data_IF_041717294265
#
_entry.id   IF_041717294265
#
_cell.length_a   1.000
_cell.length_b   1.000
_cell.length_c   1.000
_cell.angle_alpha   90.00
_cell.angle_beta   90.00
_cell.angle_gamma   90.00
#
_symmetry.space_group_name_H-M   'P 1'
#
loop_
_entity.id
_entity.type
_entity.pdbx_description
1 polymer ?
#
# COMPACT_ATOMS: atom_id res chain seq x y z
N UNK A 1 -22.76 -22.92 -19.56
CA UNK A 1 -22.74 -22.80 -18.10
C UNK A 1 -21.06 -22.09 -17.94
N UNK A 2 -20.19 -22.28 -18.49
CA UNK A 2 -19.04 -21.68 -18.02
C UNK A 2 -18.13 -20.27 -18.03
N UNK A 3 -18.74 -19.58 -19.30
CA UNK A 3 -18.26 -18.39 -19.43
C UNK A 3 -18.14 -16.94 -18.26
N UNK A 4 -19.35 -16.98 -17.68
CA UNK A 4 -19.38 -16.21 -16.19
C UNK A 4 -18.32 -16.76 -15.55
N UNK A 5 -18.04 -17.76 -15.22
CA UNK A 5 -16.73 -17.64 -14.31
C UNK A 5 -16.01 -17.91 -14.65
N UNK A 6 -15.39 -17.90 -15.87
CA UNK A 6 -14.33 -17.57 -16.78
C UNK A 6 -13.75 -16.14 -16.53
N UNK A 7 -15.14 -15.49 -17.07
CA UNK A 7 -14.79 -13.53 -17.13
C UNK A 7 -15.13 -12.74 -15.43
N UNK A 8 -15.24 -13.27 -14.22
CA UNK A 8 -14.81 -13.12 -12.79
C UNK A 8 -13.40 -13.32 -12.59
N UNK A 9 -12.89 -14.60 -13.10
CA UNK A 9 -11.65 -14.98 -13.22
C UNK A 9 -10.66 -13.96 -13.55
N UNK A 10 -10.74 -13.83 -14.74
CA UNK A 10 -9.93 -13.26 -15.42
C UNK A 10 -10.06 -11.26 -14.96
N UNK A 11 -11.19 -10.78 -14.65
CA UNK A 11 -11.72 -9.69 -13.96
C UNK A 11 -10.60 -9.57 -12.51
N UNK A 12 -10.45 -10.16 -12.26
CA UNK A 12 -10.17 -10.53 -10.70
C UNK A 12 -8.36 -10.70 -11.17
N UNK A 13 -7.89 -11.34 -11.84
CA UNK A 13 -6.11 -11.82 -12.13
C UNK A 13 -6.00 -9.99 -12.76
N UNK A 14 -6.76 -9.47 -13.42
CA UNK A 14 -6.61 -7.90 -14.17
C UNK A 14 -6.66 -7.18 -13.00
N UNK A 15 -7.53 -7.07 -11.82
CA UNK A 15 -7.59 -6.54 -10.60
C UNK A 15 -6.19 -6.24 -9.68
N UNK A 16 -5.56 -7.91 -9.62
CA UNK A 16 -4.62 -7.67 -8.81
C UNK A 16 -3.43 -7.16 -9.55
N UNK A 17 -3.27 -7.77 -10.65
CA UNK A 17 -1.99 -6.64 -11.81
C UNK A 17 -2.09 -5.63 -11.60
N UNK A 18 -3.42 -4.78 -12.14
CA UNK A 18 -3.19 -3.35 -11.17
C UNK A 18 -3.32 -2.92 -9.91
N UNK A 19 -3.09 -3.67 -9.04
CA UNK A 19 -3.26 -3.56 -7.69
C UNK A 19 -1.51 -3.53 -7.50
N UNK A 20 -0.72 -4.58 -7.66
CA UNK A 20 0.08 -4.59 -7.67
C UNK A 20 1.39 -3.25 -8.44
N UNK A 21 0.73 -3.36 -9.67
CA UNK A 21 1.04 -2.27 -10.66
C UNK A 21 1.25 -0.96 -9.79
N UNK A 22 -0.26 -0.08 -8.95
CA UNK A 22 -0.20 1.07 -8.36
C UNK A 22 0.77 0.65 -6.82
N UNK A 23 0.74 -0.38 -6.23
CA UNK A 23 1.60 -0.80 -4.94
C UNK A 23 3.23 -0.04 -5.31
N UNK A 24 3.75 -0.99 -6.74
CA UNK A 24 4.98 -0.94 -7.21
C UNK A 24 5.53 0.73 -7.21
N UNK A 25 4.57 1.39 -8.17
CA UNK A 25 4.28 2.76 -8.42
C UNK A 25 4.46 3.51 -6.84
N UNK A 26 3.84 3.44 -6.35
CA UNK A 26 4.23 4.38 -4.83
C UNK A 26 5.10 4.06 -4.25
N UNK A 27 6.59 2.58 -3.47
CA UNK A 27 7.28 2.55 -3.26
C UNK A 27 8.49 3.13 -4.25
N UNK A 28 7.90 3.14 -6.03
CA UNK A 28 8.89 4.01 -6.59
C UNK A 28 9.37 5.37 -6.12
N UNK A 29 7.81 5.97 -6.16
CA UNK A 29 7.82 7.66 -5.61
C UNK A 29 8.08 7.45 -4.11
N UNK A 30 7.85 6.85 -3.43
CA UNK A 30 8.83 7.06 -1.64
C UNK A 30 10.72 7.16 -2.37
N UNK A 31 10.64 6.13 -3.06
CA UNK A 31 12.15 6.45 -3.68
C UNK A 31 12.60 7.17 -4.05
N UNK A 32 11.75 8.01 -4.77
CA UNK A 32 12.41 8.98 -5.67
C UNK A 32 12.31 10.48 -4.45
N UNK A 33 11.60 10.49 -3.59
CA UNK A 33 11.47 11.63 -2.33
C UNK A 33 12.44 11.20 -1.50
N UNK A 34 13.25 9.78 -1.08
CA UNK A 34 13.84 10.02 -1.03
C UNK A 34 15.51 10.21 -0.88
N UNK A 35 15.87 10.07 -2.65
CA UNK A 35 17.00 10.59 -3.11
C UNK A 35 16.78 12.23 -3.18
N UNK A 36 15.48 12.36 -3.24
CA UNK A 36 15.63 13.98 -3.13
C UNK A 36 15.80 14.87 -2.01
N UNK A 37 16.19 14.07 -1.05
CA UNK A 37 15.76 14.32 0.22
C UNK A 37 16.81 14.46 1.14
N UNK A 38 17.73 15.51 1.40
CA UNK A 38 19.18 15.29 2.38
C UNK A 38 18.61 15.18 3.39
N UNK A 39 17.89 15.80 4.58
CA UNK A 39 17.23 15.59 5.42
C UNK A 39 16.51 13.89 6.13
N UNK A 40 16.08 13.46 4.62
CA UNK A 40 15.79 11.53 5.10
C UNK A 40 17.10 10.95 5.15
N UNK A 41 17.98 11.14 4.01
CA UNK A 41 19.67 10.48 4.18
C UNK A 41 19.72 10.60 5.52
N UNK A 42 20.31 12.00 5.96
CA UNK A 42 20.87 12.43 6.93
C UNK A 42 20.07 11.74 7.94
N UNK A 43 18.96 11.59 8.04
CA UNK A 43 17.95 10.85 9.04
C UNK A 43 18.55 9.07 9.00
N UNK A 44 18.38 8.73 8.15
CA UNK A 44 19.14 7.27 7.93
C UNK A 44 20.14 7.33 8.64
N UNK A 45 21.17 7.85 7.92
CA UNK A 45 22.40 7.52 8.16
C UNK A 45 22.77 7.97 9.81
N UNK A 46 22.21 8.77 10.48
CA UNK A 46 22.11 9.32 12.10
C UNK A 46 21.54 8.32 13.06
N UNK A 47 20.45 7.48 12.38
CA UNK A 47 19.57 6.66 13.12
C UNK A 47 19.90 5.43 13.85
N UNK A 48 20.57 5.86 15.06
CA UNK A 48 20.04 4.55 15.97
C UNK A 48 19.11 3.03 15.81
N UNK A 49 17.74 3.49 15.17
CA UNK A 49 16.55 2.86 15.00
C UNK A 49 16.48 1.93 13.57
N UNK A 50 17.67 1.90 12.78
CA UNK A 50 17.69 1.42 11.47
C UNK A 50 19.14 0.82 11.67
N UNK A 51 18.69 -0.52 11.29
CA UNK A 51 19.94 -1.23 11.36
C UNK A 51 21.38 -1.33 10.18
N UNK A 52 22.25 -1.38 10.57
CA UNK A 52 22.97 -0.50 9.33
C UNK A 52 23.16 -1.72 8.19
N UNK A 53 22.71 -2.71 8.23
CA UNK A 53 22.48 -3.91 7.31
C UNK A 53 20.85 -2.92 6.21
N UNK A 54 19.96 -2.03 6.35
CA UNK A 54 19.14 -1.46 5.98
C UNK A 54 19.49 -0.22 5.29
N UNK A 55 20.52 0.46 6.07
CA UNK A 55 21.03 1.83 5.32
C UNK A 55 21.91 1.61 3.85
N UNK A 56 22.14 0.42 3.59
CA UNK A 56 22.91 0.56 2.17
C UNK A 56 21.79 -0.55 1.31
N UNK A 57 20.54 -0.12 1.62
CA UNK A 57 19.60 -0.87 0.60
C UNK A 57 18.81 -0.01 -0.58
N UNK A 58 19.15 0.08 -1.37
CA UNK A 58 18.69 0.82 -2.54
C UNK A 58 17.50 0.94 -3.03
N UNK A 59 16.41 0.52 -2.23
CA UNK A 59 14.88 0.54 -2.19
C UNK A 59 14.64 1.43 -1.00
N UNK A 60 15.69 2.05 -0.59
CA UNK A 60 14.59 3.05 0.70
C UNK A 60 14.11 4.15 0.41
N UNK A 61 12.68 4.24 0.42
CA UNK A 61 11.64 5.11 0.40
C UNK A 61 11.46 6.45 1.70
N UNK A 62 11.34 7.44 0.87
CA UNK A 62 10.44 8.22 1.70
C UNK A 62 9.27 8.74 1.68
N UNK A 63 8.36 8.97 2.65
CA UNK A 63 6.81 9.47 2.34
C UNK A 63 6.62 10.97 3.14
N UNK A 64 7.32 11.51 2.10
CA UNK A 64 6.85 12.89 2.53
C UNK A 64 5.72 13.44 2.59
N UNK A 65 4.41 13.10 2.52
CA UNK A 65 3.46 12.70 2.10
C UNK A 65 2.56 14.03 1.07
N UNK A 66 3.44 13.15 0.17
CA UNK A 66 3.14 14.44 -1.05
C UNK A 66 2.50 13.30 -2.39
N UNK A 67 2.24 12.04 -2.17
CA UNK A 67 2.53 10.75 -3.29
C UNK A 67 0.41 11.63 -3.41
N UNK A 68 -0.22 11.02 -2.14
CA UNK A 68 -1.48 11.57 -2.27
C UNK A 68 -2.37 13.22 -2.72
N UNK A 69 -1.27 13.88 -3.17
CA UNK A 69 -1.43 14.89 -3.65
C UNK A 69 -1.09 14.90 -5.31
N UNK A 70 -0.27 13.82 -5.56
CA UNK A 70 0.41 13.89 -7.14
C UNK A 70 -0.60 12.88 -7.63
N UNK A 71 -1.09 12.22 -7.16
CA UNK A 71 -2.53 11.29 -7.53
C UNK A 71 -3.53 12.26 -8.68
N UNK A 72 -4.08 12.02 -9.78
CA UNK A 72 -5.40 12.73 -9.77
C UNK A 72 -6.52 12.57 -8.89
N UNK A 73 -7.33 13.66 -9.37
CA UNK A 73 -8.51 13.36 -8.35
C UNK A 73 -9.29 12.71 -8.58
N UNK A 74 -9.92 12.30 -6.87
CA UNK A 74 -10.68 11.15 -7.31
C UNK A 74 -12.49 10.93 -8.00
N UNK A 75 -12.52 12.21 -8.77
CA UNK A 75 -13.88 12.19 -9.47
C UNK A 75 -13.02 11.82 -11.19
N UNK A 76 -12.15 11.41 -11.61
CA UNK A 76 -11.96 11.24 -12.46
C UNK A 76 -11.68 9.53 -12.79
N UNK A 77 -11.83 8.91 -13.45
CA UNK A 77 -12.01 7.45 -13.63
C UNK A 77 -10.28 7.15 -13.23
N UNK A 78 -9.39 7.46 -13.38
CA UNK A 78 -7.82 7.15 -13.12
C UNK A 78 -7.75 7.44 -12.15
N UNK A 79 -7.64 8.55 -11.28
CA UNK A 79 -7.78 8.65 -10.09
C UNK A 79 -8.48 8.01 -8.88
N UNK A 80 -9.93 7.49 -9.18
CA UNK A 80 -10.41 6.81 -8.76
C UNK A 80 -9.93 5.55 -8.80
N UNK A 81 -9.55 4.81 -10.03
CA UNK A 81 -9.12 3.62 -9.43
C UNK A 81 -7.41 3.70 -8.74
N UNK A 82 -6.60 4.58 -9.08
CA UNK A 82 -5.41 4.16 -8.24
C UNK A 82 -5.29 4.42 -7.01
N UNK A 83 -6.56 5.31 -6.38
CA UNK A 83 -7.13 5.66 -4.89
C UNK A 83 -7.83 4.25 -4.51
N UNK A 84 -8.52 3.77 -5.01
CA UNK A 84 -9.07 3.02 -4.72
C UNK A 84 -7.95 1.92 -4.64
N UNK A 85 -7.24 1.26 -5.07
CA UNK A 85 -6.35 0.50 -5.66
C UNK A 85 -5.06 0.13 -4.10
N UNK A 86 -4.89 1.65 -4.04
CA UNK A 86 -3.70 1.71 -2.77
C UNK A 86 -5.11 1.48 -1.69
N UNK A 87 -5.87 1.76 -1.36
CA UNK A 87 -6.71 1.54 -0.08
C UNK A 87 -6.88 0.67 -0.21
N UNK A 88 -7.15 -0.42 -1.06
CA UNK A 88 -7.33 -2.08 -1.03
C UNK A 88 -6.33 -2.62 -0.50
N UNK A 89 -4.66 -1.92 -0.97
CA UNK A 89 -3.52 -2.09 -0.79
C UNK A 89 -3.63 -1.80 1.16
N UNK A 90 -4.03 -0.89 1.53
CA UNK A 90 -4.02 -0.69 2.66
C UNK A 90 -2.48 0.68 2.67
N UNK A 91 -2.07 1.08 1.90
CA UNK A 91 -0.78 2.20 1.60
C UNK A 91 -1.58 3.10 1.80
N UNK A 92 -2.90 3.44 1.04
CA UNK A 92 -3.74 4.74 1.25
C UNK A 92 -4.66 4.49 2.15
N UNK A 93 -5.30 5.79 3.54
CA UNK A 93 -6.26 5.46 4.44
C UNK A 93 -7.84 5.39 3.52
N UNK A 94 -8.63 5.07 4.30
CA UNK A 94 -10.23 5.74 3.88
C UNK A 94 -9.94 7.75 4.15
N UNK A 95 -9.37 7.92 4.70
CA UNK A 95 -9.21 9.64 5.13
C UNK A 95 -8.37 10.30 3.96
N UNK A 96 -7.41 9.23 3.40
CA UNK A 96 -7.23 9.56 1.94
C UNK A 96 -5.58 9.92 2.59
N UNK A 97 -4.98 9.88 3.75
CA UNK A 97 -3.50 9.75 4.01
C UNK A 97 -3.48 8.36 3.54
N UNK A 98 -2.03 9.00 3.58
CA UNK A 98 -0.74 7.66 3.25
C UNK A 98 -0.24 6.82 4.68
N UNK A 99 -0.52 5.75 4.74
CA UNK A 99 0.01 4.83 5.71
C UNK A 99 1.10 5.21 6.19
N UNK A 100 2.55 5.47 5.08
CA UNK A 100 3.92 5.50 6.07
C UNK A 100 3.90 7.22 6.10
N UNK A 101 2.54 8.33 6.69
CA UNK A 101 3.07 9.44 6.61
C UNK A 101 4.38 9.93 7.08
N UNK A 102 5.25 10.77 6.85
CA UNK A 102 6.63 11.74 7.76
C UNK A 102 7.67 9.93 8.34
N UNK A 103 7.96 8.76 7.12
CA UNK A 103 8.15 7.95 7.35
C UNK A 103 9.21 7.42 6.64
N UNK A 104 10.76 7.33 7.01
CA UNK A 104 11.74 6.14 5.98
C UNK A 104 10.93 4.86 5.66
N UNK A 105 10.82 4.43 4.51
CA UNK A 105 10.02 3.57 3.91
C UNK A 105 11.33 2.19 3.30
N UNK A 106 11.50 1.19 4.22
CA UNK A 106 12.10 0.00 3.73
C UNK A 106 11.14 -1.17 3.62
N UNK A 107 11.39 -1.63 2.12
CA UNK A 107 10.45 -2.43 1.49
C UNK A 107 11.14 -3.68 1.92
N UNK A 108 10.89 -5.15 2.15
CA UNK A 108 10.75 -5.92 1.57
C UNK A 108 10.48 -6.40 0.07
N UNK A 109 11.08 -7.61 -0.85
CA UNK A 109 10.75 -7.44 -2.09
C UNK A 109 11.67 -9.52 -2.14
N UNK A 110 10.55 -9.98 -2.56
CA UNK A 110 10.47 -11.31 -3.49
C UNK A 110 11.42 -11.75 -4.28
N UNK A 111 11.74 -12.84 -4.68
CA UNK A 111 12.32 -13.27 -5.58
C UNK A 111 11.76 -12.77 -6.89
N UNK A 112 11.04 -12.21 -7.38
CA UNK A 112 10.05 -11.62 -8.61
C UNK A 112 10.18 -10.29 -8.70
N UNK A 113 11.08 -9.51 -7.46
CA UNK A 113 10.64 -8.20 -7.42
C UNK A 113 9.64 -7.78 -6.64
N UNK A 114 8.56 -8.12 -6.44
CA UNK A 114 7.62 -7.96 -5.84
C UNK A 114 7.48 -7.66 -4.35
N UNK A 115 7.18 -6.22 -4.31
CA UNK A 115 6.36 -5.54 -2.59
C UNK A 115 6.11 -6.55 -1.60
N UNK A 116 6.24 -6.92 -1.13
CA UNK A 116 5.18 -8.03 -0.11
C UNK A 116 5.39 -7.54 1.13
N UNK A 117 6.32 -6.93 1.62
CA UNK A 117 6.07 -5.77 3.23
C UNK A 117 6.72 -4.45 2.84
N UNK A 118 6.82 -3.78 4.05
CA UNK A 118 7.46 -2.78 4.25
C UNK A 118 7.37 -2.06 5.65
N UNK A 119 8.84 -1.84 6.38
CA UNK A 119 8.61 -0.89 7.94
C UNK A 119 8.81 0.56 7.23
N UNK A 120 8.39 1.32 8.15
CA UNK A 120 8.37 2.51 8.55
C UNK A 120 8.43 3.12 9.58
N UNK A 121 9.74 3.79 8.89
CA UNK A 121 10.53 4.46 11.13
C UNK A 121 10.05 6.02 10.58
N UNK A 122 9.18 6.32 12.01
CA UNK A 122 8.79 8.10 11.96
C UNK A 122 10.20 8.87 11.96
N UNK A 123 9.89 9.95 11.16
CA UNK A 123 11.13 10.93 10.88
C UNK A 123 10.76 12.07 11.71
N UNK A 124 11.70 12.92 12.53
CA UNK A 124 11.29 13.65 13.77
C UNK A 124 10.78 13.40 14.84
N UNK A 125 10.02 14.62 15.89
CA UNK A 125 9.84 14.32 16.82
C UNK A 125 8.33 13.50 17.17
N UNK A 126 8.72 12.39 17.60
CA UNK A 126 7.29 11.43 18.22
C UNK A 126 6.14 11.72 18.87
N UNK A 127 5.28 11.96 19.01
CA UNK A 127 4.15 12.67 19.98
C UNK A 127 3.72 11.47 20.46
N UNK A 128 3.34 11.86 21.91
CA UNK A 128 2.62 10.62 22.83
C UNK A 128 1.83 9.73 21.89
N UNK A 129 1.92 8.89 22.30
CA UNK A 129 0.71 7.46 21.55
C UNK A 129 1.18 7.79 20.09
N UNK A 130 2.16 7.94 19.77
CA UNK A 130 2.51 7.59 18.41
C UNK A 130 3.05 6.71 18.01
N UNK A 131 2.70 5.78 17.01
CA UNK A 131 4.16 4.19 17.22
C UNK A 131 4.97 4.98 16.10
N UNK A 132 6.41 4.40 16.38
CA UNK A 132 7.62 5.01 16.20
C UNK A 132 8.20 4.35 14.66
N UNK A 133 7.92 3.08 14.50
CA UNK A 133 7.39 1.86 13.59
C UNK A 133 6.50 1.92 13.23
N UNK A 134 6.03 1.76 11.74
CA UNK A 134 4.71 1.40 10.97
C UNK A 134 5.34 0.14 10.23
N UNK A 135 3.77 -0.74 10.76
CA UNK A 135 4.40 -2.14 9.52
C UNK A 135 3.09 -2.16 8.63
N UNK A 136 3.70 -2.38 7.40
CA UNK A 136 2.47 -3.04 6.20
C UNK A 136 3.07 -4.52 5.75
N UNK A 137 1.99 -4.90 5.29
CA UNK A 137 2.34 -6.57 4.81
C UNK A 137 1.47 -6.00 3.56
N UNK A 138 1.61 -6.74 2.77
CA UNK A 138 0.85 -6.99 1.45
C UNK A 138 -0.53 -7.43 1.48
N UNK A 139 -1.35 -7.11 1.41
CA UNK A 139 -2.81 -7.45 1.76
C UNK A 139 -2.85 -9.27 0.93
N UNK A 140 -3.11 -10.13 1.32
CA UNK A 140 -3.62 -11.53 0.47
C UNK A 140 -4.51 -11.31 -0.06
N UNK A 141 -4.53 -11.61 -1.91
CA UNK A 141 -5.81 -11.71 -3.00
C UNK A 141 -6.87 -12.08 -1.90
N UNK A 142 -7.07 -13.18 -1.43
CA UNK A 142 -7.97 -14.05 -0.48
C UNK A 142 -8.70 -13.71 0.30
N UNK A 143 -7.88 -12.46 1.03
CA UNK A 143 -8.60 -11.43 2.08
C UNK A 143 -10.21 -10.96 1.58
N UNK A 144 -10.31 -10.58 0.27
CA UNK A 144 -11.69 -10.09 -0.25
C UNK A 144 -12.20 -11.05 -0.74
N UNK A 145 -12.41 -12.34 -0.76
CA UNK A 145 -12.72 -12.92 -1.22
C UNK A 145 -14.06 -13.79 -0.09
N UNK A 146 -13.39 -13.88 1.60
CA UNK A 146 -14.31 -14.14 2.82
C UNK A 146 -15.30 -13.09 2.84
N UNK A 147 -15.12 -11.65 2.98
CA UNK A 147 -16.29 -10.70 2.83
C UNK A 147 -17.38 -10.47 1.67
N UNK A 148 -16.85 -11.08 0.50
CA UNK A 148 -18.19 -10.83 -0.20
C UNK A 148 -18.80 -12.35 -0.20
N UNK A 149 -18.06 -13.53 0.05
CA UNK A 149 -18.73 -14.61 0.12
C UNK A 149 -20.06 -14.52 1.71
N UNK A 150 -19.20 -13.76 2.13
CA UNK A 150 -20.46 -13.66 3.41
C UNK A 150 -21.31 -12.87 3.26
N UNK A 151 -21.44 -11.58 2.35
CA UNK A 151 -22.47 -10.93 1.88
C UNK A 151 -23.57 -11.84 1.21
N UNK A 152 -23.12 -12.39 0.24
CA UNK A 152 -23.86 -13.40 -0.98
C UNK A 152 -24.60 -14.28 0.31
N UNK A 153 -24.18 -14.66 1.17
CA UNK A 153 -24.38 -15.69 1.76
C UNK A 153 -25.83 -14.98 2.23
N UNK A 154 -25.77 -14.08 3.28
CA UNK A 154 -26.76 -13.53 4.08
C UNK A 154 -27.72 -12.80 2.90
N UNK A 155 -27.63 -12.35 1.71
CA UNK A 155 -28.32 -12.15 0.47
C UNK A 155 -29.57 -13.03 0.34
N UNK A 156 -28.85 -14.15 -0.21
CA UNK A 156 -29.14 -15.86 -0.37
C UNK A 156 -30.43 -15.60 1.03
N UNK A 157 -30.28 -16.17 1.93
CA UNK A 157 -30.97 -16.46 3.25
C UNK A 157 -31.97 -15.48 3.47
N UNK A 158 -31.90 -14.13 3.14
CA UNK A 158 -32.75 -12.74 3.23
C UNK A 158 -33.84 -13.08 1.85
N UNK A 159 -33.77 -13.75 1.29
CA UNK A 159 -34.97 -14.09 0.20
C UNK A 159 -35.46 -15.12 0.48
N UNK A 160 -35.56 -15.83 1.27
CA UNK A 160 -36.44 -17.37 1.73
C UNK A 160 -37.31 -17.32 2.88
N UNK A 161 -38.07 -16.03 3.09
CA UNK A 161 -38.68 -15.77 4.21
C UNK A 161 -39.96 -15.18 3.43
N UNK A 162 -40.76 -15.75 2.70
CA UNK A 162 -42.01 -14.75 2.04
C UNK A 162 -43.22 -16.20 2.37
#
# INVERSE_FOLDING_TARGET
MNTFLENTYLDVLGQINLDDFHIQQAFEYYQQRYQASSLAQQFVASSCRIDDEFKCDLNIGFCDRTMGTNIPKARTPEGAAIRGSLQRAGLVRSTGHELFRGCIVIPTVDSNGSIISALGYRVGRIRNGDKPVVYWHKPEPKTYVKTGMSYAKELIHGQTYH
#
